data_IF_926951151336
#
_entry.id   IF_926951151336
#
_cell.length_a   1.000
_cell.length_b   1.000
_cell.length_c   1.000
_cell.angle_alpha   90.00
_cell.angle_beta   90.00
_cell.angle_gamma   90.00
#
_symmetry.space_group_name_H-M   'P 1'
#
loop_
_entity.id
_entity.type
_entity.pdbx_description
1 polymer ?
#
# COMPACT_ATOMS: atom_id res chain seq x y z
N UNK A 1 29.55 27.76 -12.16
CA UNK A 1 28.80 27.46 -11.16
C UNK A 1 27.51 26.63 -11.83
N UNK A 2 26.73 25.65 -11.43
CA UNK A 2 26.09 25.03 -12.14
C UNK A 2 25.07 25.09 -11.42
N UNK A 3 23.55 25.68 -12.12
CA UNK A 3 22.20 26.21 -11.41
C UNK A 3 20.98 24.86 -12.06
N UNK A 4 20.07 24.81 -11.05
CA UNK A 4 19.64 23.73 -11.22
C UNK A 4 18.24 24.06 -11.23
N UNK A 5 17.04 24.03 -12.27
CA UNK A 5 15.90 24.94 -11.94
C UNK A 5 14.75 23.61 -12.54
N UNK A 6 14.08 23.69 -11.73
CA UNK A 6 12.79 22.45 -11.51
C UNK A 6 12.62 22.32 -9.72
N UNK A 7 11.44 21.59 -9.54
CA UNK A 7 10.79 19.93 -10.20
C UNK A 7 9.60 21.15 -11.51
N UNK A 8 9.99 20.44 -12.50
CA UNK A 8 9.10 20.59 -13.83
C UNK A 8 7.54 19.83 -13.36
N UNK A 9 6.65 20.48 -13.45
CA UNK A 9 5.03 19.14 -13.66
C UNK A 9 4.67 20.00 -15.16
N UNK A 10 4.25 18.85 -15.77
CA UNK A 10 2.96 18.98 -16.45
C UNK A 10 1.58 19.45 -16.56
N UNK A 11 1.48 19.78 -15.05
CA UNK A 11 0.30 20.60 -14.54
C UNK A 11 0.38 20.52 -13.12
N UNK A 12 -0.04 21.94 -12.74
CA UNK A 12 -0.11 21.95 -11.28
C UNK A 12 -1.94 22.62 -11.11
N UNK A 13 -1.94 22.03 -9.74
CA UNK A 13 -1.17 21.36 -9.00
C UNK A 13 -1.05 19.71 -9.45
N UNK A 14 0.21 18.94 -8.95
CA UNK A 14 0.19 17.66 -9.81
C UNK A 14 -0.57 17.19 -8.83
N UNK A 15 -0.57 15.64 -9.73
CA UNK A 15 -1.36 14.46 -9.40
C UNK A 15 -1.56 14.00 -8.18
N UNK A 16 -0.32 14.33 -7.12
CA UNK A 16 -0.10 13.42 -5.87
C UNK A 16 -0.22 14.18 -5.18
N UNK A 17 -0.57 15.82 -5.46
CA UNK A 17 -1.29 16.84 -4.55
C UNK A 17 -2.99 16.63 -4.56
N UNK A 18 -3.54 16.14 -5.73
CA UNK A 18 -4.92 16.30 -6.01
C UNK A 18 -5.46 15.09 -5.38
N UNK A 19 -4.27 14.05 -5.45
CA UNK A 19 -5.01 12.70 -4.22
C UNK A 19 -4.76 13.33 -2.73
N UNK A 20 -4.56 14.38 -2.14
CA UNK A 20 -5.05 14.71 -1.13
C UNK A 20 -6.19 15.58 -1.00
N UNK A 21 -5.32 16.56 -1.52
CA UNK A 21 -7.08 17.74 -1.65
C UNK A 21 -7.76 17.53 -3.17
N UNK A 22 -8.78 16.37 -2.32
CA UNK A 22 -9.73 16.09 -3.25
C UNK A 22 -10.71 17.65 -3.86
N UNK A 23 -11.50 17.34 -5.71
CA UNK A 23 -11.94 18.63 -5.39
C UNK A 23 -13.16 18.04 -4.88
N UNK A 24 -14.31 19.39 -4.21
CA UNK A 24 -15.01 19.35 -3.70
C UNK A 24 -15.93 21.01 -3.82
N UNK A 25 -17.48 20.63 -4.01
CA UNK A 25 -18.17 21.95 -3.75
C UNK A 25 -17.78 22.61 -2.66
N UNK A 26 -17.40 22.17 -1.50
CA UNK A 26 -17.31 22.39 0.05
C UNK A 26 -16.02 23.66 -0.11
N UNK A 27 -14.72 23.35 -0.84
CA UNK A 27 -14.06 23.90 -1.09
C UNK A 27 -13.75 25.25 -0.49
N UNK A 28 -14.50 26.09 -0.62
CA UNK A 28 -14.79 27.95 0.32
C UNK A 28 -15.42 27.50 1.62
N UNK A 29 -15.47 26.23 2.14
CA UNK A 29 -16.02 25.46 3.39
C UNK A 29 -14.96 25.00 4.13
N UNK A 30 -14.22 25.61 4.85
CA UNK A 30 -13.13 25.19 5.33
C UNK A 30 -13.21 23.80 6.24
N UNK A 31 -14.19 23.53 7.50
CA UNK A 31 -14.52 22.80 8.40
C UNK A 31 -14.88 21.45 7.47
N UNK A 32 -15.57 21.58 6.25
CA UNK A 32 -16.59 20.84 5.85
C UNK A 32 -15.40 19.75 4.59
N UNK A 33 -14.95 20.84 3.96
CA UNK A 33 -13.77 20.60 3.24
C UNK A 33 -12.49 19.54 4.00
N UNK A 34 -12.28 20.31 4.83
CA UNK A 34 -11.00 19.22 5.76
C UNK A 34 -11.54 18.39 6.31
N UNK A 35 -13.01 17.89 6.47
CA UNK A 35 -13.94 16.72 7.17
C UNK A 35 -13.51 15.75 5.91
N UNK A 36 -13.89 16.16 4.57
CA UNK A 36 -13.85 15.45 3.30
C UNK A 36 -12.42 14.70 2.86
N UNK A 37 -11.66 15.40 3.07
CA UNK A 37 -10.08 15.09 2.93
C UNK A 37 -9.26 13.98 4.18
N UNK A 38 -9.56 14.48 5.35
CA UNK A 38 -9.35 13.62 6.22
C UNK A 38 -10.00 12.27 6.50
N UNK A 39 -11.58 12.28 6.02
CA UNK A 39 -12.01 11.46 6.18
C UNK A 39 -11.60 10.06 4.81
N UNK A 40 -11.74 10.85 3.95
CA UNK A 40 -11.03 9.72 2.68
C UNK A 40 -9.39 9.39 2.64
N UNK A 41 -8.40 10.53 3.26
CA UNK A 41 -6.95 10.25 3.30
C UNK A 41 -7.03 8.55 4.88
N UNK A 42 -7.96 9.11 5.59
CA UNK A 42 -8.15 7.87 6.72
C UNK A 42 -8.29 6.68 6.82
N UNK A 43 -9.59 6.69 5.65
CA UNK A 43 -10.07 5.77 4.95
C UNK A 43 -9.53 4.53 4.21
N UNK A 44 -8.55 5.60 3.26
CA UNK A 44 -7.27 4.23 2.91
C UNK A 44 -6.38 4.24 3.42
N UNK A 45 -5.74 5.45 4.48
CA UNK A 45 -4.83 4.72 5.02
C UNK A 45 -5.22 4.06 6.51
N UNK A 46 -6.46 3.52 6.81
CA UNK A 46 -6.57 2.68 7.49
C UNK A 46 -7.53 1.60 7.04
N UNK A 47 -7.03 1.10 5.68
CA UNK A 47 -8.04 0.56 4.70
C UNK A 47 -9.36 -0.29 4.81
N UNK A 48 -10.25 0.22 5.91
CA UNK A 48 -11.41 0.52 5.65
C UNK A 48 -12.27 1.67 6.27
N UNK A 49 -13.83 2.06 6.26
CA UNK A 49 -14.16 3.04 6.79
C UNK A 49 -13.49 3.24 8.35
N UNK A 50 -13.50 4.65 8.77
CA UNK A 50 -13.68 5.21 9.92
C UNK A 50 -14.57 5.24 10.64
N UNK A 51 -13.97 5.18 11.93
CA UNK A 51 -15.77 4.82 12.92
C UNK A 51 -15.55 6.71 13.13
N UNK A 52 -17.48 6.77 14.12
CA UNK A 52 -17.60 8.58 13.94
C UNK A 52 -16.42 8.99 15.07
N UNK A 53 -16.06 8.10 16.13
CA UNK A 53 -15.17 8.46 17.03
C UNK A 53 -13.68 8.67 16.37
N UNK A 54 -13.37 7.95 15.53
CA UNK A 54 -11.64 8.18 15.06
C UNK A 54 -12.19 9.55 14.10
N UNK A 55 -13.14 9.82 13.29
CA UNK A 55 -13.51 11.01 12.60
C UNK A 55 -13.64 12.22 13.69
N UNK A 56 -14.68 12.21 14.90
CA UNK A 56 -14.51 13.08 15.43
C UNK A 56 -13.14 13.73 16.08
N UNK A 57 -12.12 12.92 16.37
CA UNK A 57 -10.21 12.93 17.03
C UNK A 57 -9.48 13.35 16.15
N UNK A 58 -9.56 12.83 14.86
CA UNK A 58 -9.06 13.66 14.04
C UNK A 58 -9.66 15.30 13.32
N UNK A 59 -10.90 15.46 13.58
CA UNK A 59 -11.38 16.69 13.63
C UNK A 59 -11.38 17.61 14.11
N UNK A 60 -10.93 17.25 15.65
CA UNK A 60 -10.61 18.16 16.26
C UNK A 60 -9.27 18.56 16.80
N UNK A 61 -8.05 17.64 16.15
CA UNK A 61 -6.70 17.73 15.69
C UNK A 61 -6.83 18.81 14.64
N UNK A 62 -7.52 18.93 13.35
CA UNK A 62 -7.73 19.65 12.30
C UNK A 62 -7.86 21.52 13.32
N UNK A 63 -9.16 21.23 14.18
CA UNK A 63 -9.99 22.60 14.45
C UNK A 63 -8.84 23.25 15.57
N UNK A 64 -8.20 22.43 16.05
CA UNK A 64 -6.79 22.79 17.22
C UNK A 64 -5.86 23.18 16.22
N UNK A 65 -5.46 22.86 15.63
CA UNK A 65 -4.64 23.17 14.57
C UNK A 65 -4.69 24.59 13.73
N UNK A 66 -5.75 24.48 12.91
CA UNK A 66 -6.47 25.78 12.37
C UNK A 66 -6.50 26.91 13.13
N UNK A 67 -7.20 26.56 14.70
CA UNK A 67 -7.25 27.96 15.17
C UNK A 67 -6.16 28.55 15.74
N UNK A 68 -5.28 27.80 15.76
CA UNK A 68 -3.61 27.98 16.82
C UNK A 68 -2.92 28.59 15.12
N UNK A 69 -3.49 28.55 14.15
CA UNK A 69 -2.50 29.22 12.72
C UNK A 69 -3.53 28.81 11.32
N UNK A 70 -4.13 29.78 11.35
CA UNK A 70 -5.16 29.59 10.26
C UNK A 70 -4.72 29.46 8.75
N UNK A 71 -3.97 28.55 8.29
CA UNK A 71 -3.30 27.71 7.18
C UNK A 71 -4.04 26.36 7.24
N UNK A 72 -4.69 26.39 6.51
CA UNK A 72 -5.52 25.36 5.65
C UNK A 72 -5.00 24.42 5.39
N UNK A 73 -3.59 24.30 4.58
CA UNK A 73 -2.75 23.13 3.85
C UNK A 73 -2.19 22.56 5.46
N UNK A 74 -1.49 23.63 5.78
CA UNK A 74 -0.31 23.27 7.28
C UNK A 74 -1.50 22.16 7.86
N UNK A 75 -2.72 22.95 8.24
CA UNK A 75 -3.75 22.17 9.45
C UNK A 75 -4.19 21.18 8.87
N UNK A 76 -4.21 20.34 7.89
CA UNK A 76 -4.31 19.22 6.76
C UNK A 76 -3.07 18.02 7.19
N UNK A 77 -1.93 19.45 6.91
CA UNK A 77 -0.48 18.42 7.22
C UNK A 77 -0.27 17.72 8.65
N UNK A 78 -0.93 18.71 9.69
CA UNK A 78 -0.77 18.45 11.26
C UNK A 78 -1.81 16.81 11.52
N UNK A 79 -3.03 17.25 10.69
CA UNK A 79 -4.24 15.93 11.15
C UNK A 79 -3.49 15.03 10.14
N UNK A 80 -3.16 14.90 8.84
CA UNK A 80 -2.39 13.49 8.15
C UNK A 80 -1.52 12.62 8.70
N UNK A 81 -0.64 14.09 9.50
CA UNK A 81 0.17 13.05 10.28
C UNK A 81 -0.08 12.49 11.35
N UNK A 82 -1.25 12.50 12.11
CA UNK A 82 -1.58 11.89 13.06
C UNK A 82 -2.06 10.55 12.87
N UNK A 83 -2.75 10.82 11.38
CA UNK A 83 -3.51 9.50 11.05
C UNK A 83 -1.86 8.38 10.51
N UNK A 84 -1.17 8.99 10.06
CA UNK A 84 0.01 8.29 9.28
C UNK A 84 0.71 7.64 10.45
N UNK A 85 0.86 8.07 11.40
CA UNK A 85 1.60 7.56 12.93
C UNK A 85 0.58 6.77 13.98
N UNK A 86 -0.42 6.36 13.20
CA UNK A 86 -1.12 6.03 14.31
C UNK A 86 -1.11 4.26 13.88
N UNK A 87 -1.15 3.70 14.78
CA UNK A 87 -1.57 2.16 15.08
C UNK A 87 -2.12 0.98 13.73
N UNK A 88 -3.55 2.07 13.65
CA UNK A 88 -4.22 1.52 12.39
C UNK A 88 -3.73 1.68 10.55
N UNK A 89 -2.46 2.43 11.09
CA UNK A 89 -2.18 2.89 9.63
C UNK A 89 -0.94 2.21 9.61
N UNK A 90 -0.17 1.68 10.57
CA UNK A 90 1.45 1.14 10.65
C UNK A 90 1.28 -0.51 11.00
N UNK A 91 -0.07 -0.92 11.43
CA UNK A 91 -0.15 -2.30 11.41
C UNK A 91 -1.07 -2.94 10.80
N UNK A 92 -1.24 -4.33 10.64
CA UNK A 92 -2.04 -4.83 10.15
C UNK A 92 -2.92 -5.42 11.23
N UNK A 93 -4.07 -4.83 12.00
CA UNK A 93 -4.68 -5.36 13.59
C UNK A 93 -5.94 -6.06 12.33
N UNK A 94 -5.98 -7.07 13.02
CA UNK A 94 -7.15 -8.27 13.13
C UNK A 94 -7.85 -8.34 14.67
N UNK A 95 -9.07 -7.92 14.45
CA UNK A 95 -9.94 -7.75 15.95
C UNK A 95 -10.59 -9.08 16.35
N UNK A 96 -10.02 -9.41 17.61
CA UNK A 96 -11.17 -10.33 17.65
C UNK A 96 -11.95 -10.15 19.28
N UNK A 97 -13.08 -10.74 19.55
CA UNK A 97 -13.48 -10.36 20.79
C UNK A 97 -13.73 -11.30 21.57
N UNK A 98 -12.84 -12.63 20.80
CA UNK A 98 -12.83 -14.04 21.96
C UNK A 98 -11.34 -14.79 21.30
N UNK A 99 -10.62 -15.59 22.25
CA UNK A 99 -9.12 -16.06 22.23
C UNK A 99 -9.90 -17.08 20.85
N UNK A 100 -10.84 -17.74 20.68
CA UNK A 100 -11.28 -18.46 19.36
C UNK A 100 -10.95 -17.57 18.03
N UNK A 101 -10.40 -18.70 16.92
CA UNK A 101 -10.17 -18.45 15.67
C UNK A 101 -12.35 -17.81 15.15
N UNK A 102 -11.49 -16.54 14.34
CA UNK A 102 -13.15 -16.34 14.03
C UNK A 102 -12.59 -15.28 12.80
N UNK A 103 -13.84 -15.52 11.84
CA UNK A 103 -13.52 -15.24 10.30
C UNK A 103 -13.72 -13.37 10.29
N UNK A 104 -12.03 -13.54 9.99
CA UNK A 104 -11.72 -12.27 9.17
C UNK A 104 -12.87 -11.09 8.67
N UNK A 105 -12.95 -9.91 9.08
CA UNK A 105 -14.24 -9.30 8.12
C UNK A 105 -13.74 -9.34 6.44
N UNK A 106 -14.36 -8.69 5.95
CA UNK A 106 -14.00 -8.76 4.39
C UNK A 106 -13.06 -7.43 4.14
N UNK A 107 -13.52 -6.47 5.60
CA UNK A 107 -12.10 -5.43 4.80
C UNK A 107 -10.47 -5.88 6.12
N UNK A 108 -10.66 -6.79 6.52
CA UNK A 108 -9.34 -7.35 7.23
C UNK A 108 -9.17 -8.41 5.93
N UNK A 109 -10.03 -9.05 5.49
CA UNK A 109 -9.61 -10.21 4.59
C UNK A 109 -9.10 -9.36 3.19
N UNK A 110 -9.30 -8.08 2.73
CA UNK A 110 -9.34 -7.48 1.53
C UNK A 110 -7.82 -7.18 1.86
N UNK A 111 -7.59 -6.22 3.05
CA UNK A 111 -5.47 -5.94 3.29
C UNK A 111 -5.18 -7.11 3.68
N UNK A 112 -5.49 -8.35 3.93
CA UNK A 112 -4.30 -9.72 4.05
C UNK A 112 -3.98 -9.82 2.90
N UNK A 113 -5.33 -10.00 1.97
CA UNK A 113 -5.42 -10.79 0.69
C UNK A 113 -4.09 -9.71 -0.62
N UNK A 114 -4.27 -8.11 -0.22
CA UNK A 114 -3.77 -7.46 -0.75
C UNK A 114 -2.00 -7.13 -0.24
N UNK A 115 -1.51 -7.34 1.03
CA UNK A 115 -0.52 -7.30 1.18
C UNK A 115 0.37 -8.45 1.34
N UNK A 116 -0.64 -9.82 0.97
CA UNK A 116 0.21 -11.37 0.84
C UNK A 116 0.33 -10.98 -0.73
N UNK A 117 -0.23 -10.59 -1.46
CA UNK A 117 -0.18 -10.61 -3.07
C UNK A 117 0.47 -9.55 -3.58
N UNK A 118 0.46 -8.83 -3.20
CA UNK A 118 0.82 -6.90 -3.80
C UNK A 118 2.16 -6.43 -3.33
N UNK A 119 2.14 -6.90 -1.82
CA UNK A 119 2.93 -5.93 -0.71
C UNK A 119 2.29 -4.37 -0.83
N UNK A 120 0.99 -4.37 -0.96
CA UNK A 120 0.58 -2.76 -0.94
C UNK A 120 -0.81 -2.83 -0.64
N UNK A 121 -1.40 -1.89 0.00
CA UNK A 121 -3.30 -1.68 0.23
C UNK A 121 -4.03 -2.16 -1.18
N UNK A 122 -5.07 -2.82 -0.17
CA UNK A 122 -6.31 -3.15 -1.28
C UNK A 122 -6.33 -1.81 -2.40
N UNK A 123 -6.75 -2.29 -3.49
CA UNK A 123 -7.24 -1.45 -4.64
C UNK A 123 -8.92 -1.04 -4.47
N UNK A 124 -9.29 -0.01 -5.28
CA UNK A 124 -11.01 0.15 -5.10
C UNK A 124 -11.73 -1.00 -5.25
N UNK A 125 -11.35 -2.11 -6.34
CA UNK A 125 -12.43 -2.76 -6.17
C UNK A 125 -12.50 -4.13 -4.96
N UNK A 126 -11.27 -3.95 -4.41
CA UNK A 126 -11.05 -5.21 -3.35
C UNK A 126 -11.88 -4.22 -2.45
N UNK A 127 -11.89 -3.29 -2.13
CA UNK A 127 -12.07 -1.85 -1.05
C UNK A 127 -14.11 -1.74 -1.02
N UNK A 128 -14.46 -1.72 -2.45
CA UNK A 128 -15.70 -1.49 -2.91
C UNK A 128 -16.65 -3.21 -2.69
N UNK A 129 -16.06 -4.41 -2.89
CA UNK A 129 -16.31 -5.91 -2.26
C UNK A 129 -16.61 -5.88 -0.99
N UNK A 130 -15.38 -5.72 -0.34
CA UNK A 130 -15.44 -5.66 1.48
C UNK A 130 -16.61 -5.24 2.11
N UNK A 131 -16.46 -3.13 1.39
CA UNK A 131 -18.00 -2.52 1.65
C UNK A 131 -19.34 -2.60 1.60
N UNK A 132 -19.14 -3.68 0.40
CA UNK A 132 -20.44 -4.44 -0.01
C UNK A 132 -20.73 -5.93 0.74
N UNK A 133 -19.48 -6.24 1.43
CA UNK A 133 -19.84 -7.71 2.25
C UNK A 133 -19.87 -8.86 1.40
N UNK A 134 -18.92 -8.69 -0.24
CA UNK A 134 -18.94 -9.72 -1.29
C UNK A 134 -17.72 -9.95 -1.10
N UNK A 135 -16.74 -9.81 -0.38
CA UNK A 135 -15.14 -10.21 -0.85
C UNK A 135 -14.57 -11.50 -0.58
N UNK A 136 -16.08 -12.14 0.39
CA UNK A 136 -15.73 -13.69 0.25
C UNK A 136 -16.32 -14.68 -0.45
N UNK A 137 -17.59 -13.98 -0.72
CA UNK A 137 -17.71 -15.19 -2.23
C UNK A 137 -17.11 -14.78 -3.68
N UNK A 138 -16.60 -13.43 -3.59
CA UNK A 138 -15.71 -13.27 -5.14
C UNK A 138 -14.39 -13.74 -4.34
N UNK A 139 -13.80 -14.35 -3.78
CA UNK A 139 -12.23 -14.87 -3.22
C UNK A 139 -11.42 -15.32 -4.49
N UNK A 140 -12.13 -16.35 -4.99
CA UNK A 140 -11.24 -17.14 -6.03
C UNK A 140 -11.10 -16.24 -7.64
N UNK A 141 -12.04 -15.67 -7.29
CA UNK A 141 -12.31 -14.56 -8.74
C UNK A 141 -11.23 -13.98 -8.60
N UNK A 142 -11.25 -12.89 -7.16
CA UNK A 142 -10.04 -11.81 -7.14
C UNK A 142 -8.89 -12.27 -6.66
N UNK A 143 -8.50 -13.72 -6.50
CA UNK A 143 -7.03 -14.05 -6.40
C UNK A 143 -6.03 -14.69 -7.90
N UNK A 144 -7.63 -15.00 -8.65
CA UNK A 144 -6.74 -15.28 -9.90
C UNK A 144 -6.48 -14.03 -10.45
N UNK A 145 -7.32 -12.88 -10.44
CA UNK A 145 -6.79 -11.90 -10.55
C UNK A 145 -5.81 -10.59 -10.16
N UNK A 146 -5.69 -10.83 -8.82
CA UNK A 146 -4.42 -10.37 -8.00
C UNK A 146 -3.24 -11.60 -8.79
N UNK A 147 -3.12 -12.70 -9.12
CA UNK A 147 -2.19 -13.31 -9.51
C UNK A 147 -1.52 -12.70 -11.29
N UNK A 148 -2.89 -12.48 -11.69
CA UNK A 148 -2.59 -11.89 -13.63
C UNK A 148 -1.91 -10.85 -13.10
N UNK A 149 -2.20 -9.62 -12.16
CA UNK A 149 -1.67 -8.43 -12.55
C UNK A 149 -0.19 -8.30 -12.02
N UNK A 150 0.24 -7.63 -12.68
CA UNK A 150 1.87 -6.96 -12.68
C UNK A 150 2.56 -7.12 -11.24
N UNK A 151 1.36 -6.79 -10.25
CA UNK A 151 2.05 -6.85 -8.66
C UNK A 151 2.43 -7.76 -7.83
N UNK A 152 1.89 -8.94 -8.67
CA UNK A 152 1.92 -10.13 -8.02
C UNK A 152 3.85 -10.63 -8.35
N UNK A 153 4.31 -10.51 -8.86
CA UNK A 153 5.50 -9.54 -9.07
C UNK A 153 6.66 -9.58 -7.68
N UNK A 154 5.81 -8.73 -6.95
CA UNK A 154 6.15 -8.41 -5.42
C UNK A 154 6.25 -9.62 -4.71
N UNK A 155 5.01 -10.36 -4.93
CA UNK A 155 4.79 -11.70 -3.97
C UNK A 155 6.49 -12.77 -4.13
N UNK A 156 6.47 -13.19 -5.67
CA UNK A 156 6.92 -13.52 -6.25
C UNK A 156 8.39 -13.68 -5.65
N UNK A 157 9.34 -12.13 -6.00
CA UNK A 157 10.54 -11.75 -5.47
C UNK A 157 10.65 -11.98 -3.88
N UNK A 158 9.66 -11.61 -3.02
CA UNK A 158 9.89 -11.88 -1.67
C UNK A 158 9.77 -12.92 -0.86
N UNK A 159 8.93 -14.02 -1.73
CA UNK A 159 8.74 -15.31 -0.83
C UNK A 159 9.83 -15.79 -1.76
N UNK A 160 10.31 -16.26 -2.61
CA UNK A 160 11.51 -16.82 -3.17
C UNK A 160 12.52 -16.09 -2.28
N UNK A 161 12.74 -15.04 -2.21
CA UNK A 161 14.45 -14.59 -1.65
C UNK A 161 14.48 -15.24 -0.16
N UNK A 162 13.13 -15.52 0.50
CA UNK A 162 13.22 -15.53 1.55
C UNK A 162 13.23 -17.28 1.85
N UNK A 163 12.23 -17.87 0.78
CA UNK A 163 12.28 -19.18 1.10
C UNK A 163 13.89 -19.92 0.84
N UNK A 164 14.48 -19.48 -0.45
CA UNK A 164 15.62 -19.95 -1.27
C UNK A 164 16.55 -19.39 -0.18
N UNK A 165 16.44 -18.54 0.56
CA UNK A 165 17.55 -17.68 1.12
C UNK A 165 18.55 -16.95 0.36
N UNK A 166 18.02 -16.26 -0.62
CA UNK A 166 18.87 -15.36 -2.00
C UNK A 166 19.45 -14.31 -1.76
N UNK A 167 18.89 -13.75 -0.56
CA UNK A 167 20.20 -12.53 0.27
C UNK A 167 22.03 -13.29 0.38
N UNK A 168 21.71 -14.97 1.05
CA UNK A 168 22.77 -15.57 0.92
C UNK A 168 23.91 -15.92 -0.92
N UNK A 169 22.59 -15.77 -1.62
CA UNK A 169 23.93 -15.56 -3.10
C UNK A 169 24.82 -14.47 -3.35
N UNK A 170 23.95 -13.22 -2.96
CA UNK A 170 24.83 -11.83 -3.23
C UNK A 170 25.91 -11.85 -2.09
N UNK A 171 26.10 -12.40 -1.20
CA UNK A 171 27.49 -12.53 -0.56
C UNK A 171 28.81 -13.44 -0.91
N UNK A 172 28.01 -14.61 -2.08
CA UNK A 172 28.58 -15.43 -2.38
C UNK A 172 29.68 -14.94 -3.05
N UNK A 173 31.23 -15.30 -2.53
CA UNK A 173 32.10 -14.72 -3.75
C UNK A 173 32.31 -15.48 -4.94
N UNK A 174 32.47 -15.39 -6.27
CA UNK A 174 32.83 -15.85 -7.50
C UNK A 174 34.35 -16.13 -8.04
N UNK A 175 34.24 -17.38 -8.26
CA UNK A 175 36.28 -17.46 -8.64
C UNK A 175 36.08 -17.51 -9.97
N UNK A 176 36.09 -15.74 -10.51
CA UNK A 176 36.33 -15.23 -11.95
C UNK A 176 37.50 -16.25 -12.64
N UNK A 177 38.49 -16.28 -11.63
CA UNK A 177 39.41 -17.17 -12.57
C UNK A 177 39.11 -18.85 -13.21
N UNK A 178 38.35 -19.28 -12.61
CA UNK A 178 37.83 -20.39 -13.18
C UNK A 178 36.71 -20.33 -13.92
N UNK A 179 35.92 -19.10 -13.49
CA UNK A 179 34.28 -18.81 -14.14
C UNK A 179 34.39 -17.39 -14.89
N UNK A 180 35.70 -17.23 -15.90
CA UNK A 180 35.58 -15.59 -16.62
C UNK A 180 34.83 -14.95 -17.13
N UNK A 181 33.26 -15.96 -17.65
CA UNK A 181 31.96 -15.55 -17.99
C UNK A 181 30.73 -14.80 -17.03
N UNK A 182 31.32 -15.27 -15.78
CA UNK A 182 30.34 -15.09 -14.52
C UNK A 182 30.77 -13.78 -14.34
N UNK A 183 30.00 -13.10 -15.06
CA UNK A 183 30.01 -11.09 -14.33
C UNK A 183 29.00 -10.85 -13.14
N UNK A 184 29.19 -9.86 -13.04
CA UNK A 184 28.13 -9.09 -12.28
C UNK A 184 26.46 -8.75 -12.80
N UNK A 185 26.47 -8.79 -14.17
CA UNK A 185 25.23 -9.03 -14.56
C UNK A 185 24.58 -10.45 -14.71
N UNK A 186 25.67 -11.55 -14.75
CA UNK A 186 25.51 -12.91 -14.84
C UNK A 186 25.13 -13.07 -13.30
N UNK A 187 25.86 -12.74 -12.61
CA UNK A 187 24.78 -12.78 -10.78
C UNK A 187 23.58 -12.21 -10.67
N UNK A 188 23.57 -10.82 -11.17
CA UNK A 188 22.21 -10.98 -10.88
C UNK A 188 20.75 -11.44 -11.69
N UNK A 189 21.03 -11.95 -12.74
CA UNK A 189 20.26 -12.49 -13.71
C UNK A 189 20.26 -14.15 -13.45
N UNK A 190 21.29 -14.68 -12.95
CA UNK A 190 20.92 -16.04 -11.62
C UNK A 190 19.97 -16.10 -10.72
N UNK A 191 20.49 -14.70 -9.88
CA UNK A 191 19.49 -14.09 -8.33
C UNK A 191 17.79 -14.35 -9.13
N UNK A 192 17.76 -13.36 -10.41
CA UNK A 192 16.36 -13.45 -11.06
C UNK A 192 16.00 -14.91 -11.29
N UNK A 193 16.87 -15.45 -11.63
CA UNK A 193 15.91 -17.08 -12.73
C UNK A 193 14.59 -17.44 -11.73
N UNK A 194 14.90 -17.94 -10.41
CA UNK A 194 14.30 -18.52 -9.30
C UNK A 194 12.81 -17.93 -9.50
N UNK A 195 12.87 -16.42 -8.82
CA UNK A 195 12.11 -15.60 -9.17
C UNK A 195 10.90 -15.83 -9.85
N UNK A 196 11.24 -15.52 -11.69
CA UNK A 196 10.73 -15.47 -12.30
C UNK A 196 9.86 -17.04 -13.03
N UNK A 197 10.81 -17.97 -12.71
CA UNK A 197 10.45 -19.84 -12.91
C UNK A 197 9.08 -19.52 -11.99
N UNK A 198 9.43 -19.21 -10.37
CA UNK A 198 8.35 -19.46 -9.48
C UNK A 198 7.13 -18.58 -9.81
N UNK A 199 7.40 -17.29 -10.35
CA UNK A 199 6.04 -16.79 -10.66
C UNK A 199 5.13 -17.24 -12.06
N UNK A 200 6.21 -18.10 -12.93
CA UNK A 200 5.65 -18.33 -14.53
C UNK A 200 4.74 -19.63 -13.54
N UNK A 201 5.52 -20.67 -13.04
CA UNK A 201 4.86 -22.02 -12.22
C UNK A 201 3.51 -21.30 -11.51
N UNK A 202 3.10 -20.04 -10.91
CA UNK A 202 1.82 -19.91 -10.22
C UNK A 202 1.04 -19.42 -11.04
N UNK A 203 1.16 -18.74 -11.92
CA UNK A 203 0.62 -17.96 -13.25
C UNK A 203 -0.07 -19.08 -13.96
N UNK A 204 0.94 -19.84 -14.29
CA UNK A 204 0.52 -20.86 -15.36
C UNK A 204 -0.73 -22.29 -14.56
N UNK A 205 -0.49 -22.15 -13.61
CA UNK A 205 -0.90 -23.35 -12.62
C UNK A 205 -0.19 -24.64 -12.94
N UNK A 206 1.08 -24.47 -12.91
CA UNK A 206 1.92 -25.80 -13.08
C UNK A 206 2.60 -26.31 -12.03
N UNK A 207 2.40 -27.84 -12.39
CA UNK A 207 3.10 -28.48 -10.99
C UNK A 207 4.71 -27.81 -10.64
N UNK A 208 5.02 -27.58 -9.23
CA UNK A 208 6.49 -27.50 -9.09
C UNK A 208 7.32 -28.82 -9.18
#
# INVERSE_FOLDING_TARGET
SVEFEGPFYESWPPATHRRIFIGSANEDQPEQYAREIVVEFARRAFRRPITAAEEASLMAVWKESFAAQPDFTQSIKDTLLIVLTSPQFLFLIEKSDTPKPEPLTDHELASKLSYFLWNTMPDPRLQELAAAGKLRAALDTEITRMIADPRFGQFAREFASQWLSLDKFDVVEMDYKKFPSLTRDTKIHLRQQPIELLQHLIRANLPA
#
